data_IF_005698237455
#
_entry.id   IF_005698237455
#
_cell.length_a   1.000
_cell.length_b   1.000
_cell.length_c   1.000
_cell.angle_alpha   90.00
_cell.angle_beta   90.00
_cell.angle_gamma   90.00
#
_symmetry.space_group_name_H-M   'P 1'
#
loop_
_entity.id
_entity.type
_entity.pdbx_description
1 polymer ?
#
# COMPACT_ATOMS: atom_id res chain seq x y z
N UNK A 1 -1.48 -8.97 -10.63
CA UNK A 1 -1.77 -10.19 -10.22
C UNK A 1 -2.47 -11.23 -10.86
N UNK A 2 -2.25 -12.10 -10.69
CA UNK A 2 -3.09 -13.78 -11.29
C UNK A 2 -4.27 -13.47 -10.18
N UNK A 3 -4.20 -12.85 -8.91
CA UNK A 3 -4.96 -13.18 -7.89
C UNK A 3 -5.93 -11.79 -7.90
N UNK A 4 -5.40 -10.55 -8.60
CA UNK A 4 -5.91 -9.21 -8.20
C UNK A 4 -5.65 -8.93 -6.80
N UNK A 5 -4.93 -9.37 -5.78
CA UNK A 5 -4.62 -9.16 -5.13
C UNK A 5 -3.64 -7.38 -5.19
N UNK A 6 -3.30 -6.61 -4.08
CA UNK A 6 -1.65 -5.41 -4.13
C UNK A 6 -1.25 -6.03 -2.70
N UNK A 7 -0.06 -6.52 -2.53
CA UNK A 7 0.64 -6.61 -1.85
C UNK A 7 1.74 -5.84 -1.64
N UNK A 8 2.29 -5.44 -0.26
CA UNK A 8 3.21 -4.69 -0.12
C UNK A 8 4.35 -5.75 0.64
N UNK A 9 5.21 -5.66 0.25
CA UNK A 9 6.78 -6.30 0.76
C UNK A 9 7.27 -5.18 1.43
N UNK A 10 8.47 -5.71 2.53
CA UNK A 10 9.69 -5.33 2.86
C UNK A 10 10.64 -5.84 1.80
N UNK A 11 11.63 -4.67 1.38
CA UNK A 11 13.10 -5.45 0.37
C UNK A 11 13.95 -5.35 0.92
N UNK A 12 14.04 -4.95 2.38
CA UNK A 12 14.95 -5.60 3.44
C UNK A 12 14.58 -6.80 4.06
N UNK A 13 13.70 -7.95 4.39
CA UNK A 13 13.62 -8.73 4.96
C UNK A 13 12.92 -9.74 3.95
N UNK A 14 12.14 -9.55 3.30
CA UNK A 14 11.38 -10.09 2.00
C UNK A 14 10.22 -10.44 2.49
N UNK A 15 9.75 -9.72 3.61
CA UNK A 15 8.74 -10.22 4.49
C UNK A 15 7.46 -9.51 3.91
N UNK A 16 6.59 -9.96 3.71
CA UNK A 16 4.86 -9.64 3.24
C UNK A 16 4.59 -9.40 4.57
N UNK A 17 4.39 -7.33 4.07
CA UNK A 17 3.51 -6.27 5.37
C UNK A 17 2.58 -6.36 5.18
N UNK A 18 1.63 -6.06 4.22
CA UNK A 18 0.06 -6.77 3.70
C UNK A 18 -0.31 -7.07 2.75
N UNK A 19 -1.30 -7.60 2.72
CA UNK A 19 -2.20 -7.86 1.45
C UNK A 19 -3.66 -6.82 1.52
N UNK A 20 -3.62 -6.81 0.07
CA UNK A 20 -5.15 -5.89 0.11
C UNK A 20 -5.79 -6.47 -0.86
N UNK A 21 -7.45 -7.06 -0.31
CA UNK A 21 -7.78 -7.72 -1.05
C UNK A 21 -8.11 -6.66 -2.71
N UNK A 22 -8.81 -6.98 -4.06
CA UNK A 22 -9.32 -6.26 -4.80
C UNK A 22 -10.25 -5.56 -4.32
N UNK A 23 -10.81 -4.27 -4.94
CA UNK A 23 -12.07 -3.86 -4.11
C UNK A 23 -13.14 -4.07 -5.31
N UNK A 24 -12.69 -4.31 -6.09
CA UNK A 24 -13.63 -4.83 -7.41
C UNK A 24 -13.71 -6.34 -7.68
N UNK A 25 -14.73 -7.26 -8.24
CA UNK A 25 -13.93 -8.21 -9.28
C UNK A 25 -12.83 -8.21 -10.10
N UNK A 26 -12.53 -9.62 -10.48
CA UNK A 26 -10.89 -9.42 -11.82
C UNK A 26 -11.75 -8.97 -12.54
N UNK A 27 -11.02 -8.28 -13.34
CA UNK A 27 -12.11 -7.72 -15.17
C UNK A 27 -10.97 -6.85 -15.58
N UNK A 28 -11.05 -6.82 -16.97
CA UNK A 28 -9.42 -5.72 -17.67
C UNK A 28 -9.88 -4.53 -17.15
N UNK A 29 -10.55 -3.88 -16.63
CA UNK A 29 -10.93 -2.56 -16.29
C UNK A 29 -10.14 -2.88 -14.57
N UNK A 30 -9.97 -3.74 -14.24
CA UNK A 30 -9.91 -4.06 -12.61
C UNK A 30 -8.12 -3.68 -12.09
N UNK A 31 -7.29 -3.47 -12.99
CA UNK A 31 -6.06 -3.23 -12.79
C UNK A 31 -5.44 -2.12 -12.10
N UNK A 32 -4.96 -2.30 -10.88
CA UNK A 32 -5.12 -1.07 -10.15
C UNK A 32 -3.82 -0.54 -10.44
N UNK A 33 -3.53 0.87 -10.41
CA UNK A 33 -2.49 2.13 -10.12
C UNK A 33 -2.33 2.27 -8.95
N UNK A 34 -0.98 1.70 -8.72
CA UNK A 34 -0.46 1.76 -7.10
C UNK A 34 0.62 3.16 -6.66
N UNK A 35 0.53 3.78 -5.80
CA UNK A 35 1.50 4.56 -5.67
C UNK A 35 1.80 4.37 -3.74
N UNK A 36 2.99 4.61 -3.30
CA UNK A 36 3.38 4.50 -2.22
C UNK A 36 3.89 6.27 -1.65
N UNK A 37 3.78 6.57 -0.82
CA UNK A 37 4.70 7.77 0.32
C UNK A 37 5.15 7.44 1.47
N UNK A 38 6.45 7.92 1.48
CA UNK A 38 6.46 7.80 2.86
C UNK A 38 6.13 9.10 3.83
N UNK A 39 5.16 10.50 3.12
CA UNK A 39 4.67 11.23 3.52
C UNK A 39 3.76 11.70 3.25
N UNK A 40 3.00 10.41 2.63
CA UNK A 40 1.23 10.50 2.56
C UNK A 40 0.54 11.55 3.47
N UNK A 41 0.57 13.26 3.27
CA UNK A 41 -0.29 13.90 3.49
C UNK A 41 1.04 15.20 4.38
N UNK A 42 2.03 15.21 4.08
CA UNK A 42 3.13 16.31 4.01
C UNK A 42 3.90 15.83 5.31
N UNK A 43 4.65 16.82 5.61
CA UNK A 43 5.91 16.35 7.02
C UNK A 43 5.64 15.87 8.18
N UNK A 44 4.22 15.93 8.22
CA UNK A 44 3.44 14.97 9.88
C UNK A 44 2.59 13.88 8.91
N UNK A 45 2.47 13.53 7.81
CA UNK A 45 2.11 12.94 7.25
C UNK A 45 2.68 11.06 7.51
N UNK A 46 1.69 9.92 7.53
CA UNK A 46 2.09 8.96 7.71
C UNK A 46 2.60 8.54 6.37
N UNK A 47 3.25 7.24 6.70
CA UNK A 47 3.10 6.28 5.12
C UNK A 47 2.36 6.16 4.59
N UNK A 48 1.63 6.03 3.55
CA UNK A 48 0.64 5.64 3.14
C UNK A 48 1.02 4.87 1.33
N UNK A 49 -0.07 4.80 1.07
CA UNK A 49 -0.58 3.63 0.01
C UNK A 49 -1.80 4.62 -0.66
N UNK A 50 -1.69 5.24 -1.95
CA UNK A 50 -2.92 5.46 -2.88
C UNK A 50 -3.22 4.07 -3.56
N UNK A 51 -4.18 3.66 -4.17
CA UNK A 51 -5.03 2.91 -5.22
C UNK A 51 -5.85 3.35 -5.75
N UNK A 52 -5.38 3.33 -7.21
CA UNK A 52 -6.55 4.14 -7.71
C UNK A 52 -7.07 2.96 -9.11
N UNK A 53 -8.52 2.50 -9.29
CA UNK A 53 -8.98 1.82 -10.00
C UNK A 53 -10.31 1.45 -10.59
N UNK A 54 -10.29 1.53 -11.82
CA UNK A 54 -11.69 2.04 -12.44
C UNK A 54 -11.75 3.61 -12.22
N UNK A 55 -12.71 4.28 -11.41
CA UNK A 55 -13.23 5.51 -11.51
C UNK A 55 -12.50 5.35 -10.06
N UNK A 56 -12.54 4.60 -8.89
CA UNK A 56 -12.03 4.80 -7.17
C UNK A 56 -11.49 5.16 -6.75
N UNK A 57 -10.81 6.31 -5.85
CA UNK A 57 -9.10 5.90 -5.53
C UNK A 57 -9.78 6.02 -3.74
N UNK A 58 -9.14 5.25 -3.42
CA UNK A 58 -8.40 4.67 -2.31
C UNK A 58 -7.16 4.60 -1.49
N UNK A 59 -7.62 5.23 0.23
CA UNK A 59 -6.45 5.23 0.73
C UNK A 59 -6.09 4.46 1.55
N UNK A 60 -4.94 3.84 1.62
CA UNK A 60 -4.51 3.21 2.86
C UNK A 60 -3.21 3.93 3.81
N UNK A 61 -3.48 3.83 4.83
CA UNK A 61 -2.96 4.37 5.88
C UNK A 61 -1.62 3.18 6.31
N UNK A 62 -0.34 3.74 6.92
CA UNK A 62 0.23 2.85 7.44
C UNK A 62 0.10 3.46 9.23
N UNK A 63 -0.60 2.50 9.68
CA UNK A 63 -0.52 3.02 11.29
C UNK A 63 0.46 2.64 11.95
N UNK A 64 1.10 3.39 13.23
CA UNK A 64 2.19 3.30 13.81
C UNK A 64 2.34 2.05 14.19
N UNK A 65 1.51 1.51 14.40
CA UNK A 65 1.72 -0.18 15.06
C UNK A 65 2.80 -1.18 14.14
N UNK A 66 3.63 -0.45 12.96
CA UNK A 66 4.61 -0.68 12.50
C UNK A 66 5.70 -0.31 13.16
N UNK A 67 6.10 -1.19 14.32
CA UNK A 67 7.45 -1.28 14.55
C UNK A 67 8.21 -1.62 13.67
N UNK A 68 8.84 -0.63 13.09
CA UNK A 68 9.92 -0.67 12.20
C UNK A 68 11.11 0.08 13.11
N UNK A 69 11.93 -0.50 13.72
CA UNK A 69 13.78 -0.33 13.34
C UNK A 69 13.97 0.84 13.69
N UNK A 70 13.50 2.18 13.96
CA UNK A 70 14.49 3.04 13.97
C UNK A 70 14.94 2.92 15.27
N UNK A 71 16.08 2.46 15.44
CA UNK A 71 17.19 2.59 15.78
C UNK A 71 17.47 3.92 15.50
N UNK A 72 17.82 4.54 16.63
CA UNK A 72 17.96 5.64 16.83
C UNK A 72 19.87 5.97 17.06
N UNK A 73 20.32 6.44 15.81
CA UNK A 73 21.90 7.10 15.90
C UNK A 73 21.75 8.13 15.58
#
# INVERSE_FOLDING_TARGET
>A
GQDCYTRLWSLQDSRLLRTIPSPHPAGKDSIPNVVFSPQLGGSRGLPGLLMAVRHDLYYYSYNKDYQDGLTLE
#
